data_IF_529046290206
#
_entry.id   IF_529046290206
#
_cell.length_a   1.000
_cell.length_b   1.000
_cell.length_c   1.000
_cell.angle_alpha   90.00
_cell.angle_beta   90.00
_cell.angle_gamma   90.00
#
_symmetry.space_group_name_H-M   'P 1'
#
loop_
_entity.id
_entity.type
_entity.pdbx_description
1 polymer ?
#
# COMPACT_ATOMS: atom_id res chain seq x y z
N UNK A 1 7.90 2.09 -9.75
CA UNK A 1 7.67 3.24 -10.22
C UNK A 1 8.97 3.84 -10.57
N UNK A 2 8.54 5.59 -12.13
CA UNK A 2 10.27 5.67 -11.69
C UNK A 2 9.59 6.88 -11.91
N UNK A 3 9.96 8.34 -11.54
CA UNK A 3 10.39 9.92 -11.57
C UNK A 3 11.18 10.48 -11.95
N UNK A 4 11.12 11.63 -12.88
CA UNK A 4 11.76 12.27 -13.31
C UNK A 4 11.58 13.80 -13.11
N UNK A 5 12.30 14.46 -12.14
CA UNK A 5 12.12 15.70 -12.27
C UNK A 5 12.72 16.79 -13.19
N UNK A 6 11.61 17.51 -14.32
CA UNK A 6 11.97 18.33 -15.10
C UNK A 6 11.80 19.56 -15.14
N UNK A 7 11.34 19.96 -13.96
CA UNK A 7 10.93 21.11 -13.63
C UNK A 7 10.50 21.42 -11.92
N UNK A 8 11.45 21.56 -11.21
CA UNK A 8 10.95 22.13 -10.11
C UNK A 8 9.59 22.59 -9.78
N UNK A 9 8.69 22.11 -8.76
CA UNK A 9 7.76 23.19 -8.07
C UNK A 9 7.87 24.22 -7.62
N UNK A 10 7.09 25.30 -7.89
CA UNK A 10 7.69 26.79 -7.25
C UNK A 10 7.52 26.41 -5.53
N UNK A 11 6.62 25.98 -4.76
CA UNK A 11 6.41 25.15 -3.63
C UNK A 11 5.95 23.54 -3.28
N UNK A 12 5.89 23.45 -2.35
CA UNK A 12 5.39 21.98 -2.06
C UNK A 12 5.89 20.65 -3.34
N UNK A 13 5.52 19.79 -3.37
CA UNK A 13 5.92 18.77 -4.25
C UNK A 13 7.01 17.65 -3.75
N UNK A 14 7.49 17.95 -2.39
CA UNK A 14 8.53 16.94 -2.27
C UNK A 14 7.73 15.44 -2.23
N UNK A 15 8.74 14.74 -2.89
CA UNK A 15 8.08 13.17 -2.61
C UNK A 15 8.58 12.41 -1.54
N UNK A 16 7.66 11.54 -1.47
CA UNK A 16 8.17 10.45 0.05
C UNK A 16 7.55 9.27 -0.25
N UNK A 17 8.77 8.54 0.50
CA UNK A 17 8.69 7.05 -0.23
C UNK A 17 8.91 6.30 1.28
N UNK A 18 7.91 5.42 1.55
CA UNK A 18 8.07 4.57 2.92
C UNK A 18 8.01 2.87 2.71
N UNK A 19 8.80 2.10 3.31
CA UNK A 19 8.79 1.10 3.41
C UNK A 19 7.58 0.19 3.66
N UNK A 20 6.84 -0.61 3.05
CA UNK A 20 5.57 -1.22 2.83
C UNK A 20 5.97 -2.40 4.14
N UNK A 21 7.19 -3.43 4.27
CA UNK A 21 7.66 -4.08 5.17
C UNK A 21 7.73 -3.24 6.43
N UNK A 22 8.40 -2.02 6.62
CA UNK A 22 7.89 -1.18 8.26
C UNK A 22 6.47 -1.13 8.38
N UNK A 23 5.73 -0.31 7.36
CA UNK A 23 4.53 -0.32 7.90
C UNK A 23 3.84 -1.40 8.56
N UNK A 24 3.77 -2.93 7.33
CA UNK A 24 3.19 -4.14 8.16
C UNK A 24 3.67 -4.22 9.16
N UNK A 25 5.36 -4.33 9.80
CA UNK A 25 5.77 -4.52 10.77
C UNK A 25 4.71 -3.57 12.01
N UNK A 26 5.05 -2.31 11.73
CA UNK A 26 3.80 -1.61 12.49
C UNK A 26 2.42 -1.87 12.92
N UNK A 27 2.27 -2.05 11.96
CA UNK A 27 0.81 -2.92 12.25
C UNK A 27 0.31 -4.18 12.59
N UNK A 28 1.27 -5.05 12.67
CA UNK A 28 1.56 -5.91 13.26
C UNK A 28 1.51 -5.78 14.91
N UNK A 29 2.86 -4.90 15.18
CA UNK A 29 3.10 -4.93 16.53
C UNK A 29 1.64 -3.83 17.44
N UNK A 30 1.29 -3.14 16.36
CA UNK A 30 -0.12 -2.04 17.49
C UNK A 30 -1.58 -2.27 16.95
N UNK A 31 -1.46 -3.25 16.02
CA UNK A 31 -3.03 -3.11 15.19
C UNK A 31 -3.30 -4.57 14.43
N UNK A 32 -2.80 -5.77 15.41
CA UNK A 32 -2.85 -7.06 14.71
C UNK A 32 -4.09 -7.35 14.07
N UNK A 33 -5.09 -6.91 14.76
CA UNK A 33 -6.55 -7.26 14.03
C UNK A 33 -7.16 -6.33 13.05
N UNK A 34 -6.70 -5.13 13.06
CA UNK A 34 -6.36 -4.38 11.80
C UNK A 34 -5.74 -5.24 10.87
N UNK A 35 -4.81 -5.62 10.87
CA UNK A 35 -3.98 -6.16 9.95
C UNK A 35 -4.20 -7.37 9.23
N UNK A 36 -5.38 -8.42 9.99
CA UNK A 36 -6.08 -9.45 9.53
C UNK A 36 -6.92 -8.56 8.51
N UNK A 37 -7.81 -7.29 8.36
CA UNK A 37 -8.57 -7.09 7.59
C UNK A 37 -7.45 -6.36 5.77
N UNK A 38 -6.11 -6.05 6.12
CA UNK A 38 -5.74 -5.56 4.96
C UNK A 38 -5.05 -7.29 4.25
N UNK A 39 -5.12 -8.37 4.98
CA UNK A 39 -4.33 -9.71 4.40
C UNK A 39 -5.88 -10.22 3.79
N UNK A 40 -6.64 -9.68 3.76
CA UNK A 40 -8.20 -10.50 3.46
C UNK A 40 -8.49 -9.75 2.00
N UNK A 41 -8.86 -10.04 1.01
CA UNK A 41 -10.20 -9.12 -0.14
C UNK A 41 -10.20 -8.17 0.18
N UNK A 42 -10.05 -7.03 -0.64
CA UNK A 42 -11.03 -5.89 -0.41
C UNK A 42 -11.51 -5.41 -2.36
N UNK A 43 -12.35 -5.16 -2.18
CA UNK A 43 -12.73 -4.34 -3.40
C UNK A 43 -12.17 -3.67 -3.74
N UNK A 44 -11.54 -3.13 -5.17
CA UNK A 44 -10.52 -2.43 -5.90
C UNK A 44 -10.88 -1.80 -6.92
N UNK A 45 -10.83 -0.74 -7.23
CA UNK A 45 -11.66 -0.13 -8.75
C UNK A 45 -10.52 -0.21 -9.78
N UNK A 46 -11.56 -0.89 -10.83
CA UNK A 46 -10.38 -0.69 -12.31
C UNK A 46 -10.47 0.86 -13.25
N UNK A 47 -11.08 1.83 -12.32
CA UNK A 47 -10.84 2.88 -13.23
C UNK A 47 -11.46 3.21 -14.52
N UNK A 48 -12.25 2.40 -15.35
CA UNK A 48 -12.50 2.20 -16.81
C UNK A 48 -11.38 1.21 -17.49
N UNK A 49 -10.61 0.27 -17.01
CA UNK A 49 -10.05 -1.07 -17.64
C UNK A 49 -10.87 -2.14 -17.10
N UNK A 50 -11.91 -2.00 -17.60
CA UNK A 50 -12.55 -3.20 -17.29
C UNK A 50 -13.12 -3.65 -18.60
N UNK A 51 -12.47 -5.62 -18.26
CA UNK A 51 -12.64 -6.32 -19.30
C UNK A 51 -14.08 -6.90 -19.74
N UNK A 52 -14.06 -7.06 -21.07
CA UNK A 52 -15.47 -7.11 -21.50
C UNK A 52 -16.18 -8.49 -20.77
N UNK A 53 -17.25 -8.33 -20.28
CA UNK A 53 -17.89 -9.26 -19.38
C UNK A 53 -17.39 -9.28 -17.58
N UNK A 54 -16.41 -8.16 -17.86
CA UNK A 54 -15.87 -8.10 -15.93
C UNK A 54 -16.99 -6.98 -15.57
N UNK A 55 -16.34 -7.37 -13.81
CA UNK A 55 -17.25 -6.58 -13.04
C UNK A 55 -15.95 -4.98 -12.82
N UNK A 56 -16.34 -4.06 -12.81
CA UNK A 56 -15.23 -2.42 -13.15
C UNK A 56 -15.01 -2.66 -11.61
N UNK A 57 -14.55 -3.71 -10.77
CA UNK A 57 -13.72 -3.92 -9.55
C UNK A 57 -13.13 -4.94 -9.66
N UNK A 58 -12.15 -5.35 -9.27
CA UNK A 58 -12.11 -6.43 -8.67
C UNK A 58 -11.49 -6.73 -7.01
N UNK A 59 -11.71 -8.01 -6.21
CA UNK A 59 -10.56 -7.95 -5.01
C UNK A 59 -9.65 -8.37 -4.49
N UNK A 60 -9.00 -7.85 -4.54
CA UNK A 60 -7.36 -7.64 -3.62
C UNK A 60 -7.23 -7.75 -2.39
N UNK A 61 -6.29 -8.58 -1.73
CA UNK A 61 -5.81 -8.07 -0.12
C UNK A 61 -4.60 -6.95 -0.48
N UNK A 62 -4.63 -5.93 0.43
CA UNK A 62 -3.50 -4.78 0.33
C UNK A 62 -2.24 -5.32 0.94
N UNK A 63 -1.68 -6.67 1.24
CA UNK A 63 -0.38 -6.99 1.65
C UNK A 63 -1.01 -8.60 1.28
N UNK A 64 -0.07 -9.05 0.74
CA UNK A 64 0.02 -10.53 0.22
C UNK A 64 2.03 -11.02 0.78
N UNK A 65 1.69 -12.13 0.85
CA UNK A 65 3.09 -13.07 1.00
C UNK A 65 2.64 -14.50 0.05
N UNK A 66 3.74 -13.91 -0.48
CA UNK A 66 4.26 -15.44 -1.50
C UNK A 66 5.60 -15.78 -1.29
N UNK A 67 5.86 -16.94 -1.43
CA UNK A 67 7.47 -17.67 -0.93
C UNK A 67 8.16 -16.37 0.16
N UNK A 68 7.42 -16.16 1.04
CA UNK A 68 8.45 -15.23 2.11
C UNK A 68 8.93 -14.30 1.72
N UNK A 69 8.23 -13.44 0.65
CA UNK A 69 8.05 -12.12 -0.07
C UNK A 69 6.61 -11.17 0.40
N UNK A 70 6.91 -10.39 0.91
CA UNK A 70 5.97 -9.48 1.18
C UNK A 70 5.99 -8.31 0.03
N UNK A 71 4.61 -8.40 -0.48
CA UNK A 71 3.78 -7.49 -2.05
C UNK A 71 3.26 -6.65 -1.08
N UNK A 72 2.72 -5.20 -1.48
CA UNK A 72 1.72 -4.18 -1.30
C UNK A 72 1.19 -3.69 -2.20
N UNK A 73 -0.16 -4.05 -2.44
CA UNK A 73 -1.14 -3.18 -3.70
C UNK A 73 -1.74 -2.51 -2.85
N UNK A 74 -1.68 -1.18 -2.63
CA UNK A 74 -2.46 0.18 -1.88
C UNK A 74 -2.35 1.23 -2.78
N UNK A 75 -3.67 1.46 -3.20
CA UNK A 75 -3.99 3.24 -3.24
C UNK A 75 -5.36 2.94 -2.53
N UNK A 76 -5.89 4.22 -1.41
CA UNK A 76 -6.90 4.59 -0.67
C UNK A 76 -7.77 4.41 -1.38
N UNK A 77 -7.66 5.70 -2.55
CA UNK A 77 -8.65 5.87 -3.46
C UNK A 77 -9.60 4.94 -4.33
N UNK A 78 -8.83 3.93 -4.62
CA UNK A 78 -9.80 3.06 -5.25
C UNK A 78 -10.40 1.81 -4.30
N UNK A 79 -10.04 1.73 -3.16
CA UNK A 79 -10.64 0.99 -2.28
C UNK A 79 -12.21 1.82 -1.89
N UNK A 80 -12.02 3.08 -1.79
CA UNK A 80 -13.19 3.95 -1.44
C UNK A 80 -13.84 4.57 -2.57
N UNK A 81 -13.14 4.12 -4.03
CA UNK A 81 -14.25 4.40 -5.11
C UNK A 81 -15.01 3.54 -5.56
N UNK A 82 -14.27 2.01 -5.65
CA UNK A 82 -14.90 1.15 -5.57
C UNK A 82 -16.46 0.63 -4.73
N UNK A 83 -16.78 1.37 -3.46
CA UNK A 83 -18.11 1.58 -2.83
C UNK A 83 -18.74 1.98 -3.84
N UNK A 84 -18.94 2.61 -4.79
CA UNK A 84 -19.45 3.42 -5.79
C UNK A 84 -20.94 1.99 -6.54
N UNK A 85 -19.46 1.15 -6.57
CA UNK A 85 -20.60 0.14 -7.69
C UNK A 85 -21.35 -0.90 -6.25
N UNK A 86 -22.72 -1.10 -6.87
CA UNK A 86 -23.66 -1.61 -5.69
C UNK A 86 -23.46 -3.13 -5.78
N UNK A 87 -22.40 -3.83 -6.56
CA UNK A 87 -21.83 -5.32 -6.64
C UNK A 87 -20.80 -5.15 -5.51
N UNK A 88 -20.05 -4.59 -5.32
CA UNK A 88 -18.88 -4.37 -4.65
C UNK A 88 -19.16 -4.73 -3.15
N UNK A 89 -18.47 -5.69 -2.42
CA UNK A 89 -19.10 -5.93 -0.93
C UNK A 89 -18.55 -4.34 -0.13
N UNK A 90 -19.48 -4.03 0.88
CA UNK A 90 -19.11 -3.20 1.90
C UNK A 90 -17.97 -2.92 3.04
N UNK A 91 -17.06 -2.31 2.37
CA UNK A 91 -16.24 -2.17 3.36
C UNK A 91 -16.72 -2.34 5.30
N UNK A 92 -16.55 -2.93 5.71
CA UNK A 92 -17.04 -3.06 7.66
C UNK A 92 -16.03 -1.73 8.06
N UNK A 93 -16.63 -1.55 9.45
CA UNK A 93 -15.94 -0.44 10.46
C UNK A 93 -14.36 -0.91 10.39
N UNK A 94 -14.07 -2.36 10.40
CA UNK A 94 -12.73 -2.46 10.45
C UNK A 94 -11.59 -2.50 9.05
N UNK A 95 -12.17 -2.89 7.86
CA UNK A 95 -11.96 -2.59 6.91
C UNK A 95 -11.27 -1.03 6.71
N UNK A 96 -11.97 -0.50 6.54
CA UNK A 96 -11.80 1.40 6.78
C UNK A 96 -10.63 1.74 8.21
N UNK A 97 -10.95 1.26 8.99
CA UNK A 97 -10.15 1.07 10.38
C UNK A 97 -8.58 1.12 10.22
N UNK A 98 -8.19 -0.07 9.34
CA UNK A 98 -7.21 -1.18 8.57
C UNK A 98 -6.81 0.22 8.04
N UNK A 99 -7.32 0.44 7.13
CA UNK A 99 -7.02 1.00 5.79
C UNK A 99 -6.45 2.76 6.23
N UNK A 100 -6.90 3.25 7.33
CA UNK A 100 -6.44 4.60 7.93
C UNK A 100 -5.76 4.01 8.98
N UNK A 101 -5.18 3.31 9.76
CA UNK A 101 -3.94 2.84 10.43
C UNK A 101 -2.47 2.31 9.19
N UNK A 102 -3.07 1.73 7.95
CA UNK A 102 -2.20 2.15 6.93
C UNK A 102 -1.72 3.77 7.02
N UNK A 103 -2.95 4.33 6.44
CA UNK A 103 -2.51 5.61 5.98
C UNK A 103 -1.84 6.39 7.13
N UNK A 104 -1.97 6.31 8.55
CA UNK A 104 -1.32 6.94 9.58
C UNK A 104 -0.16 6.21 9.80
N UNK A 105 -0.06 5.04 9.60
CA UNK A 105 1.92 4.42 9.74
C UNK A 105 2.39 5.26 8.40
N UNK A 106 1.94 5.27 7.04
CA UNK A 106 3.22 5.21 6.10
C UNK A 106 3.22 7.04 5.96
N UNK A 107 2.48 8.07 6.60
CA UNK A 107 2.29 9.59 6.81
C UNK A 107 3.41 9.94 8.33
N UNK A 108 3.64 8.58 8.92
CA UNK A 108 4.51 9.00 10.02
C UNK A 108 5.86 9.35 9.38
N UNK A 109 6.81 10.44 9.94
CA UNK A 109 7.43 10.90 9.65
C UNK A 109 8.68 10.10 10.03
N UNK A 110 8.55 9.41 10.87
CA UNK A 110 9.69 7.99 11.39
C UNK A 110 10.04 6.95 10.48
N UNK A 111 8.72 6.97 9.55
CA UNK A 111 8.40 6.00 8.74
C UNK A 111 8.95 6.08 7.14
N UNK A 112 8.74 7.44 6.66
CA UNK A 112 9.14 7.86 5.38
C UNK A 112 10.46 8.70 5.29
N UNK A 113 11.09 8.89 4.05
CA UNK A 113 12.15 9.78 3.44
C UNK A 113 11.20 10.41 2.73
N UNK A 114 11.64 11.63 2.94
CA UNK A 114 11.12 12.77 2.32
C UNK A 114 12.29 13.44 1.23
N UNK A 115 11.89 13.75 -0.15
CA UNK A 115 12.93 14.06 -1.31
C UNK A 115 12.68 15.08 -1.76
N UNK A 116 13.55 16.30 -2.01
CA UNK A 116 13.16 17.08 -2.58
C UNK A 116 13.99 16.95 -4.17
N UNK A 117 12.91 16.29 -5.27
CA UNK A 117 13.86 16.20 -6.67
C UNK A 117 14.03 17.76 -7.15
N UNK A 118 15.22 17.59 -7.63
CA UNK A 118 16.28 18.67 -8.67
C UNK A 118 15.97 18.20 -9.93
N UNK A 119 15.85 19.35 -10.84
CA UNK A 119 15.88 19.23 -12.10
C UNK A 119 17.08 17.90 -13.01
N UNK A 120 16.74 17.33 -13.37
CA UNK A 120 17.86 15.97 -14.05
C UNK A 120 17.29 14.97 -12.92
N UNK A 121 17.45 14.72 -12.11
CA UNK A 121 17.41 13.60 -10.73
C UNK A 121 15.59 12.94 -11.10
N UNK A 122 16.30 11.50 -10.95
CA UNK A 122 15.30 10.17 -11.11
C UNK A 122 15.41 9.30 -10.05
N UNK A 123 14.00 9.24 -9.43
CA UNK A 123 13.83 8.62 -8.14
C UNK A 123 13.36 6.92 -8.58
N UNK A 124 13.17 5.43 -8.12
CA UNK A 124 13.07 4.31 -8.86
C UNK A 124 12.32 3.96 -7.20
N UNK A 125 11.20 3.41 -6.98
CA UNK A 125 11.12 2.63 -6.34
C UNK A 125 10.19 1.16 -6.77
N UNK A 126 10.56 0.24 -5.94
CA UNK A 126 9.98 -1.30 -6.37
C UNK A 126 8.88 -1.70 -5.68
N UNK A 127 8.59 -2.93 -6.22
CA UNK A 127 7.05 -2.96 -5.67
C UNK A 127 7.30 -4.29 -5.07
N UNK A 128 8.11 -5.19 -4.70
CA UNK A 128 8.26 -5.77 -4.48
C UNK A 128 9.19 -5.54 -3.06
N UNK A 129 9.39 -6.43 -2.20
CA UNK A 129 10.49 -6.17 -0.96
C UNK A 129 10.64 -7.37 -0.58
N UNK A 130 12.70 -7.57 -0.78
CA UNK A 130 13.20 -9.17 -0.43
C UNK A 130 12.85 -9.22 1.10
N UNK A 131 12.52 -10.45 1.17
CA UNK A 131 12.05 -11.52 2.20
C UNK A 131 13.25 -11.28 3.85
N UNK A 132 13.02 -10.39 4.78
CA UNK A 132 13.51 -10.10 5.51
C UNK A 132 14.11 -11.83 6.12
N UNK A 133 15.36 -12.03 6.03
CA UNK A 133 15.58 -13.44 7.23
C UNK A 133 15.18 -13.55 7.99
N UNK A 134 14.42 -14.10 8.37
CA UNK A 134 13.77 -14.27 9.37
C UNK A 134 14.41 -15.60 10.13
N UNK A 135 15.74 -14.97 10.93
CA UNK A 135 16.43 -15.66 11.89
C UNK A 135 15.70 -16.45 12.47
N UNK A 136 15.60 -18.36 12.07
CA UNK A 136 14.81 -19.21 12.27
C UNK A 136 16.45 -19.74 13.55
N UNK A 137 16.26 -19.29 14.86
CA UNK A 137 17.13 -19.99 15.66
C UNK A 137 15.60 -20.73 16.93
N UNK A 138 15.24 -21.97 15.83
CA UNK A 138 15.30 -22.91 16.56
C UNK A 138 16.16 -23.69 17.17
N UNK A 139 16.64 -24.34 18.13
CA UNK A 139 17.74 -25.14 18.98
C UNK A 139 17.60 -25.50 20.03
N UNK A 140 17.05 -26.59 20.65
CA UNK A 140 16.58 -27.23 22.10
C UNK A 140 15.73 -27.07 23.13
#
# INVERSE_FOLDING_TARGET
VGLLCLREARSGGDSLLASAASAFNRLRNRHPQLLEALLAPLPHDRRGEVPAGGLPFFDIPVFSWYEQHLTVFYQRQYFDSAQRFPQARRLTPDDVAALDALDAAVNDPALHLTMRLQPGDMQAGGKEIGGGEGRDEGGV
#
